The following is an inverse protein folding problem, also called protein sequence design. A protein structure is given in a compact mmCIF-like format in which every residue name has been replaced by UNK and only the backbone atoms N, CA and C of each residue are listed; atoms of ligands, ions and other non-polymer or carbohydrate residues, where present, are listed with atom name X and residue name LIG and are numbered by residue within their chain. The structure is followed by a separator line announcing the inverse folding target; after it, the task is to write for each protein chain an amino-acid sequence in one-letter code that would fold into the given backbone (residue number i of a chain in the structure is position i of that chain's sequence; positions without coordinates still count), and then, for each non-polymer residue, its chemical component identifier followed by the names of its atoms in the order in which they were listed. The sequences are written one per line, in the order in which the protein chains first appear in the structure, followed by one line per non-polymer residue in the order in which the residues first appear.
data_IF_816424794463
#
_entry.id   IF_816424794463
#
_cell.length_a   1.000
_cell.length_b   1.000
_cell.length_c   1.000
_cell.angle_alpha   90.00
_cell.angle_beta   90.00
_cell.angle_gamma   90.00
#
_symmetry.space_group_name_H-M   'P 1'
#
loop_
_entity.id
_entity.type
_entity.pdbx_description
1 polymer ?
#
# COMPACT_ATOMS: atom_id res chain seq x y z
N UNK A 1 77.94 59.48 -44.47
CA UNK A 1 77.26 61.22 -43.58
C UNK A 1 75.70 61.41 -43.59
N UNK A 2 75.58 61.61 -42.38
CA UNK A 2 74.68 62.37 -41.93
C UNK A 2 73.62 61.07 -41.57
N UNK A 3 73.11 60.90 -40.59
CA UNK A 3 71.74 60.76 -39.61
C UNK A 3 70.62 61.66 -40.31
N UNK A 4 69.45 60.96 -39.93
CA UNK A 4 68.25 61.80 -39.00
C UNK A 4 67.48 60.63 -38.21
N UNK A 5 67.17 61.43 -37.20
CA UNK A 5 66.48 60.69 -36.31
C UNK A 5 64.69 60.99 -36.64
N UNK A 6 63.93 59.98 -36.04
CA UNK A 6 62.57 59.62 -36.11
C UNK A 6 61.99 59.46 -35.14
N UNK A 7 60.95 60.34 -34.32
CA UNK A 7 60.67 59.98 -32.90
C UNK A 7 59.18 58.39 -33.06
N UNK A 8 59.61 58.50 -31.78
CA UNK A 8 59.07 57.18 -32.32
C UNK A 8 57.42 57.58 -30.97
N UNK A 9 56.59 56.79 -31.77
CA UNK A 9 55.05 57.04 -31.25
C UNK A 9 54.43 56.16 -30.13
N UNK A 10 54.38 56.29 -29.48
CA UNK A 10 53.40 55.11 -28.27
C UNK A 10 52.29 55.06 -28.45
N UNK A 11 52.22 53.50 -28.75
CA UNK A 11 50.54 53.31 -28.75
C UNK A 11 50.53 52.71 -27.29
N UNK A 12 49.21 53.90 -26.74
CA UNK A 12 48.97 53.29 -25.53
C UNK A 12 47.38 52.18 -25.72
N UNK A 13 48.15 50.88 -25.45
CA UNK A 13 47.06 49.58 -25.38
C UNK A 13 46.22 49.57 -24.20
N UNK A 14 44.96 50.10 -24.50
CA UNK A 14 43.99 49.78 -23.44
C UNK A 14 43.51 48.20 -23.47
N UNK A 15 44.05 47.93 -22.39
CA UNK A 15 43.46 45.90 -22.35
C UNK A 15 41.74 46.63 -21.36
N UNK A 16 40.88 46.23 -21.89
CA UNK A 16 39.69 46.03 -21.90
C UNK A 16 39.49 44.85 -21.34
N UNK A 17 39.56 45.07 -19.54
CA UNK A 17 39.61 43.91 -18.61
C UNK A 17 38.22 43.45 -18.45
N UNK A 18 37.47 42.77 -19.12
CA UNK A 18 36.14 42.10 -19.30
C UNK A 18 35.85 41.30 -17.77
N UNK A 19 35.43 41.35 -16.97
CA UNK A 19 35.11 40.80 -16.05
C UNK A 19 33.77 40.23 -16.84
N UNK A 20 33.80 39.15 -16.72
CA UNK A 20 33.16 37.90 -17.11
C UNK A 20 32.41 37.20 -15.87
N UNK A 21 31.51 38.10 -15.18
CA UNK A 21 30.68 37.48 -14.36
C UNK A 21 29.99 36.18 -14.15
N UNK A 22 30.55 35.18 -14.04
CA UNK A 22 30.44 33.37 -14.46
C UNK A 22 29.47 33.54 -13.20
N UNK A 23 27.61 33.98 -13.27
CA UNK A 23 26.83 33.06 -12.58
C UNK A 23 26.72 32.11 -12.45
N UNK A 24 27.55 31.24 -12.12
CA UNK A 24 27.57 29.96 -11.83
C UNK A 24 26.25 29.68 -10.83
N UNK A 25 25.00 29.35 -11.96
CA UNK A 25 23.73 29.01 -11.48
C UNK A 25 23.77 27.21 -10.75
N UNK A 26 24.03 27.40 -9.36
CA UNK A 26 23.86 26.42 -7.91
C UNK A 26 22.89 26.29 -8.51
N UNK A 27 22.69 24.44 -9.71
CA UNK A 27 21.66 23.70 -9.81
C UNK A 27 21.31 22.75 -8.51
N UNK A 28 20.66 23.65 -7.33
CA UNK A 28 20.40 23.08 -6.47
C UNK A 28 19.45 21.72 -6.94
N UNK A 29 19.83 20.55 -6.47
CA UNK A 29 19.27 19.66 -6.42
C UNK A 29 17.81 19.62 -5.96
N UNK A 30 17.01 19.05 -6.85
CA UNK A 30 15.63 18.73 -6.20
C UNK A 30 15.53 18.38 -4.73
N UNK A 31 14.27 18.69 -3.97
CA UNK A 31 14.44 18.02 -2.50
C UNK A 31 13.85 16.82 -2.93
N UNK A 32 14.06 15.95 -2.94
CA UNK A 32 13.59 14.38 -2.31
C UNK A 32 12.86 14.21 -1.59
N UNK A 33 11.90 12.69 -1.73
CA UNK A 33 11.18 12.17 -0.72
C UNK A 33 10.90 10.57 -1.16
N UNK A 34 11.40 10.18 0.11
CA UNK A 34 10.81 8.64 -0.24
C UNK A 34 10.22 7.70 0.25
N UNK A 35 9.62 7.20 -0.39
CA UNK A 35 8.34 6.51 0.01
C UNK A 35 8.28 4.95 0.04
N UNK A 36 8.29 4.12 1.12
CA UNK A 36 8.36 3.14 1.54
C UNK A 36 6.81 1.85 0.85
N UNK A 37 6.91 1.52 0.17
CA UNK A 37 5.69 0.95 -0.22
C UNK A 37 5.76 -0.50 -0.76
N UNK A 38 4.31 -0.68 -0.92
CA UNK A 38 4.31 -2.34 -1.48
C UNK A 38 4.42 -2.16 -3.20
N UNK A 39 4.63 -3.36 -3.64
CA UNK A 39 4.72 -3.49 -5.21
C UNK A 39 3.68 -3.19 -6.21
N UNK A 40 2.68 -3.69 -5.57
CA UNK A 40 1.67 -3.20 -6.43
C UNK A 40 0.90 -1.53 -6.64
N UNK A 41 1.26 -1.25 -5.07
CA UNK A 41 0.66 0.68 -5.03
C UNK A 41 1.93 1.16 -6.13
N UNK A 42 3.50 0.94 -6.07
CA UNK A 42 4.25 1.49 -7.18
C UNK A 42 4.30 0.86 -8.61
N UNK A 43 3.70 -0.12 -8.98
CA UNK A 43 3.90 -0.72 -10.17
C UNK A 43 3.03 0.38 -11.31
N UNK A 44 3.51 -0.11 -12.41
CA UNK A 44 3.11 0.76 -13.53
C UNK A 44 1.50 1.14 -13.15
N UNK A 45 0.49 -0.12 -12.96
CA UNK A 45 -0.61 -0.30 -13.05
C UNK A 45 -1.06 0.40 -12.50
N UNK A 46 -0.32 0.49 -10.60
CA UNK A 46 -1.28 0.85 -9.32
C UNK A 46 -1.31 2.30 -9.13
N UNK A 47 -1.49 2.73 -8.46
CA UNK A 47 -1.48 4.52 -8.11
C UNK A 47 -0.14 5.42 -8.26
N UNK A 48 1.43 4.60 -7.96
CA UNK A 48 2.45 5.10 -7.92
C UNK A 48 2.22 6.36 -8.94
N UNK A 49 2.37 5.62 -10.18
CA UNK A 49 2.79 6.74 -11.31
C UNK A 49 2.16 8.26 -11.45
N UNK A 50 0.46 8.14 -11.61
CA UNK A 50 0.17 9.18 -11.30
C UNK A 50 0.06 9.87 -10.18
N UNK A 51 0.42 9.50 -9.22
CA UNK A 51 0.45 9.92 -8.01
C UNK A 51 1.98 11.22 -7.67
N UNK A 52 3.29 10.41 -8.17
CA UNK A 52 4.56 10.78 -8.32
C UNK A 52 4.67 11.96 -9.34
N UNK A 53 3.69 11.67 -10.58
CA UNK A 53 3.24 12.85 -11.36
C UNK A 53 2.92 14.01 -11.08
N UNK A 54 1.59 13.78 -10.12
CA UNK A 54 0.68 15.15 -9.80
C UNK A 54 1.57 15.54 -8.49
N UNK A 55 2.37 14.91 -7.19
CA UNK A 55 2.64 15.10 -5.99
C UNK A 55 3.84 16.42 -6.78
N UNK A 56 5.20 15.74 -7.78
CA UNK A 56 5.98 16.21 -8.15
C UNK A 56 5.99 17.47 -8.83
N UNK A 57 4.72 17.77 -9.28
CA UNK A 57 4.36 19.05 -10.15
C UNK A 57 3.79 20.08 -9.12
N UNK A 58 3.30 19.28 -8.12
CA UNK A 58 3.07 20.33 -6.75
C UNK A 58 4.03 20.88 -5.74
N UNK A 59 4.94 20.21 -5.73
CA UNK A 59 5.94 20.19 -4.70
C UNK A 59 7.54 21.10 -5.07
N UNK A 60 7.57 20.71 -6.44
CA UNK A 60 8.74 20.99 -6.82
C UNK A 60 9.55 20.01 -6.69
N UNK A 61 9.78 18.94 -6.70
CA UNK A 61 10.32 17.83 -5.82
C UNK A 61 10.88 16.79 -6.86
N UNK A 62 11.16 15.45 -5.97
CA UNK A 62 11.16 14.18 -6.73
C UNK A 62 10.61 13.56 -5.62
N UNK A 63 9.94 12.56 -6.29
CA UNK A 63 8.93 11.58 -5.42
C UNK A 63 9.81 9.78 -5.79
N UNK A 64 10.59 9.38 -5.05
CA UNK A 64 10.78 8.41 -5.06
C UNK A 64 10.00 7.10 -4.29
N UNK A 65 10.09 6.11 -4.72
CA UNK A 65 9.32 4.64 -4.34
C UNK A 65 10.44 3.50 -3.92
N UNK A 66 10.45 3.37 -3.04
CA UNK A 66 10.89 1.82 -2.29
C UNK A 66 9.94 1.01 -2.41
N UNK A 67 10.07 -0.23 -3.07
CA UNK A 67 8.65 -1.15 -2.88
C UNK A 67 8.80 -2.49 -2.41
N UNK A 68 8.34 -3.32 -1.02
CA UNK A 68 8.71 -4.47 -0.91
C UNK A 68 7.69 -5.37 -1.14
N UNK A 69 7.37 -6.56 -1.03
CA UNK A 69 6.45 -7.56 -1.33
C UNK A 69 5.15 -7.21 -0.96
N UNK A 70 4.97 -6.88 0.62
CA UNK A 70 3.65 -6.04 0.81
C UNK A 70 3.63 -5.86 1.88
N UNK A 71 2.53 -5.11 3.06
CA UNK A 71 2.30 -3.99 4.17
C UNK A 71 3.04 -4.78 5.58
N UNK A 72 3.41 -5.89 5.33
CA UNK A 72 3.64 -6.51 6.88
C UNK A 72 5.28 -6.00 6.61
N UNK A 73 5.32 -6.38 5.59
CA UNK A 73 7.32 -6.22 5.20
C UNK A 73 7.66 -5.28 5.40
N UNK A 74 6.54 -3.73 5.04
CA UNK A 74 7.44 -2.79 5.67
C UNK A 74 7.55 -2.65 7.00
N UNK A 75 6.52 -2.86 7.98
CA UNK A 75 6.92 -2.85 9.19
C UNK A 75 8.25 -3.41 9.52
N UNK A 76 8.50 -4.87 9.24
CA UNK A 76 9.42 -5.78 9.75
C UNK A 76 10.87 -4.97 9.06
N UNK A 77 11.06 -4.34 8.01
CA UNK A 77 11.83 -3.45 7.37
C UNK A 77 12.46 -2.10 8.29
N UNK A 78 11.20 -1.39 8.55
CA UNK A 78 10.78 -0.50 9.23
C UNK A 78 12.09 -0.79 10.50
N UNK A 79 11.84 -1.94 11.54
CA UNK A 79 12.14 -2.27 12.42
C UNK A 79 13.50 -2.61 12.44
N UNK A 80 13.94 -3.38 11.62
CA UNK A 80 15.52 -3.51 10.93
C UNK A 80 16.41 -2.26 11.35
N UNK A 81 15.82 -1.07 9.74
CA UNK A 81 16.55 0.00 9.93
C UNK A 81 16.30 1.25 10.94
N UNK A 82 15.36 1.22 12.03
CA UNK A 82 14.97 2.09 13.16
C UNK A 82 15.55 3.40 12.64
N UNK A 83 16.13 4.16 13.47
CA UNK A 83 16.17 5.72 13.15
C UNK A 83 16.95 5.95 11.82
N UNK A 84 17.65 4.75 11.37
CA UNK A 84 18.82 4.90 10.25
C UNK A 84 18.22 4.71 8.58
N UNK A 85 16.49 4.32 8.96
CA UNK A 85 15.20 4.29 7.95
C UNK A 85 15.97 5.71 7.13
N UNK A 86 15.76 5.47 5.89
CA UNK A 86 16.28 6.21 4.24
C UNK A 86 14.73 6.54 3.75
N UNK A 87 13.62 5.91 4.44
CA UNK A 87 11.93 6.42 4.18
C UNK A 87 11.94 8.11 5.03
N UNK A 88 11.29 8.48 4.42
CA UNK A 88 10.30 9.47 4.86
C UNK A 88 8.80 9.18 5.68
N UNK A 89 8.37 8.18 4.80
CA UNK A 89 7.07 8.04 4.39
C UNK A 89 7.00 6.36 4.43
N UNK A 90 6.05 5.78 5.21
CA UNK A 90 5.60 4.70 5.37
C UNK A 90 4.47 4.37 4.59
N UNK A 91 4.24 3.87 3.71
CA UNK A 91 2.56 3.78 3.02
C UNK A 91 2.25 2.69 2.56
N UNK A 92 1.43 1.59 3.31
CA UNK A 92 0.67 0.77 3.17
C UNK A 92 0.54 -0.42 4.46
N UNK A 93 0.72 0.03 5.75
CA UNK A 93 0.40 -0.27 6.60
C UNK A 93 -1.32 -0.04 6.68
N UNK A 94 -1.85 -1.47 7.79
CA UNK A 94 -3.41 -0.95 7.88
C UNK A 94 -3.45 -1.09 9.43
N UNK A 95 -4.92 -0.92 9.43
CA UNK A 95 -5.59 -0.80 10.96
C UNK A 95 -5.22 -2.01 11.56
N UNK A 96 -4.90 -3.22 11.29
CA UNK A 96 -4.01 -4.02 11.97
C UNK A 96 -2.58 -3.56 12.67
N UNK A 97 -2.05 -3.03 11.98
CA UNK A 97 -0.38 -2.78 12.68
C UNK A 97 -0.29 -1.53 13.37
N UNK A 98 -1.14 -0.37 13.44
CA UNK A 98 -1.62 0.36 13.78
C UNK A 98 -0.37 0.65 15.23
N UNK A 99 -1.40 0.00 16.46
CA UNK A 99 -0.67 -0.11 17.49
C UNK A 99 1.07 -0.39 17.68
N UNK A 100 1.24 -1.56 16.89
CA UNK A 100 2.63 -2.43 16.57
C UNK A 100 3.75 -1.70 15.71
N UNK A 101 3.19 -0.55 15.05
CA UNK A 101 3.74 0.42 14.38
C UNK A 101 3.90 1.90 15.33
N UNK A 102 3.26 2.07 16.05
CA UNK A 102 3.52 2.77 16.98
C UNK A 102 4.58 2.86 18.17
N UNK A 103 4.33 1.37 18.79
CA UNK A 103 5.08 1.06 19.45
C UNK A 103 6.59 0.78 19.33
N UNK A 104 7.20 0.99 17.78
CA UNK A 104 8.55 1.55 17.40
C UNK A 104 8.80 2.51 18.02
N UNK A 105 8.24 3.57 18.27
CA UNK A 105 8.19 4.91 18.60
C UNK A 105 8.77 5.82 17.33
N UNK A 106 8.95 5.19 15.87
CA UNK A 106 10.18 5.81 14.88
C UNK A 106 8.83 6.65 14.45
N UNK A 107 7.86 6.94 14.46
CA UNK A 107 6.75 7.84 13.41
C UNK A 107 6.38 9.38 14.09
N UNK A 108 6.15 10.11 13.67
CA UNK A 108 5.92 11.35 13.81
C UNK A 108 3.77 11.73 13.47
N UNK A 109 3.30 12.37 14.51
CA UNK A 109 2.00 12.90 14.50
C UNK A 109 2.28 13.71 13.37
N UNK A 110 1.16 13.14 12.40
CA UNK A 110 0.29 13.77 11.44
C UNK A 110 -0.03 15.70 11.10
N UNK A 111 -0.60 15.88 12.80
CA UNK A 111 -1.32 17.25 13.04
C UNK A 111 -1.99 17.62 11.65
N UNK A 112 -2.66 16.61 10.89
CA UNK A 112 -3.74 16.72 9.94
C UNK A 112 -5.40 17.30 10.59
N UNK A 113 -5.76 18.17 9.76
CA UNK A 113 -7.17 17.64 9.90
C UNK A 113 -7.57 16.66 9.15
N UNK A 114 -8.49 15.49 9.81
CA UNK A 114 -9.09 14.57 9.30
C UNK A 114 -10.42 14.27 9.22
N UNK A 115 -11.36 15.28 9.44
CA UNK A 115 -12.74 15.52 9.40
C UNK A 115 -13.10 14.91 7.94
N UNK A 116 -12.79 15.44 7.01
CA UNK A 116 -13.51 14.77 6.02
C UNK A 116 -13.50 13.25 5.76
N UNK A 117 -12.28 12.43 6.41
CA UNK A 117 -11.61 11.13 6.13
C UNK A 117 -13.55 10.08 6.69
N UNK A 118 -14.00 9.81 5.76
CA UNK A 118 -15.16 8.71 5.79
C UNK A 118 -14.81 6.93 5.87
N UNK A 119 -13.76 7.18 6.39
CA UNK A 119 -13.61 5.47 6.45
C UNK A 119 -14.50 4.62 7.59
N UNK A 120 -14.92 3.39 7.75
CA UNK A 120 -15.86 2.50 8.70
C UNK A 120 -15.33 2.70 9.33
N UNK A 121 -16.34 3.16 11.06
CA UNK A 121 -15.72 3.51 12.45
C UNK A 121 -15.37 4.96 12.71
N UNK A 122 -14.73 5.89 11.57
CA UNK A 122 -14.37 6.97 11.75
C UNK A 122 -13.26 6.92 11.93
N UNK A 123 -11.89 7.74 12.33
CA UNK A 123 -10.95 8.04 12.38
C UNK A 123 -10.37 9.32 13.00
N UNK A 124 -9.64 8.78 13.92
CA UNK A 124 -9.26 9.16 15.35
C UNK A 124 -7.58 9.45 15.50
N UNK A 125 -6.95 8.86 14.45
CA UNK A 125 -5.30 8.22 14.90
C UNK A 125 -4.73 9.59 14.85
N UNK A 126 -3.62 9.99 15.54
CA UNK A 126 -2.86 11.12 15.72
C UNK A 126 -1.58 10.69 14.68
N UNK A 127 -1.00 9.73 14.11
CA UNK A 127 0.11 9.54 13.87
C UNK A 127 -0.30 8.65 12.12
N UNK A 128 -1.10 8.01 12.29
CA UNK A 128 -1.18 7.63 11.03
C UNK A 128 -2.55 8.34 9.87
N UNK A 129 -2.67 8.28 8.23
CA UNK A 129 -3.70 9.15 7.95
C UNK A 129 -4.16 7.24 7.08
N UNK A 130 -5.65 7.43 6.89
CA UNK A 130 -6.11 6.76 6.19
C UNK A 130 -6.17 6.94 4.67
N UNK A 131 -5.61 6.18 3.68
CA UNK A 131 -5.77 6.67 2.23
C UNK A 131 -7.10 5.84 1.29
N UNK A 132 -6.69 4.62 1.99
CA UNK A 132 -7.76 3.77 1.75
C UNK A 132 -8.34 2.38 2.16
N UNK A 133 -9.65 1.94 1.99
CA UNK A 133 -10.47 0.67 2.42
C UNK A 133 -10.97 -0.31 1.83
N UNK A 134 -10.64 -1.76 2.17
CA UNK A 134 -11.60 -2.54 1.86
C UNK A 134 -12.06 -3.29 2.51
N UNK A 135 -12.50 -4.63 1.96
CA UNK A 135 -12.82 -5.87 3.04
C UNK A 135 -12.69 -7.01 2.19
N UNK A 136 -12.01 -7.90 2.91
CA UNK A 136 -11.21 -8.92 2.56
C UNK A 136 -12.44 -10.41 2.12
N UNK A 137 -12.08 -11.07 0.68
CA UNK A 137 -12.58 -11.76 0.09
C UNK A 137 -12.15 -12.64 -1.13
N UNK A 138 -12.66 -14.21 -0.74
CA UNK A 138 -12.07 -14.83 -2.19
C UNK A 138 -12.51 -14.76 -3.41
N UNK A 139 -11.92 -14.11 -4.09
CA UNK A 139 -11.88 -14.08 -5.28
C UNK A 139 -12.39 -15.30 -6.13
N UNK A 140 -12.83 -15.19 -7.46
CA UNK A 140 -13.05 -16.86 -7.94
C UNK A 140 -13.81 -16.29 -9.55
N UNK A 141 -13.57 -17.59 -9.97
CA UNK A 141 -14.08 -17.10 -12.30
C UNK A 141 -15.38 -17.93 -11.86
N UNK A 142 -16.20 -17.11 -12.56
CA UNK A 142 -17.79 -17.82 -12.69
C UNK A 142 -17.94 -18.89 -13.26
N UNK A 143 -17.07 -18.51 -14.32
CA UNK A 143 -16.74 -19.62 -15.79
C UNK A 143 -16.14 -21.21 -15.21
N UNK A 144 -15.48 -21.07 -14.41
CA UNK A 144 -14.75 -22.41 -14.04
C UNK A 144 -15.30 -22.67 -12.94
N UNK A 145 -15.91 -21.84 -11.64
CA UNK A 145 -16.25 -22.82 -10.46
C UNK A 145 -17.69 -21.59 -10.05
N UNK A 146 -18.41 -22.61 -10.20
CA UNK A 146 -19.94 -22.44 -10.61
C UNK A 146 -20.65 -22.21 -9.07
N UNK A 147 -20.24 -23.01 -8.03
CA UNK A 147 -20.89 -23.01 -6.56
C UNK A 147 -20.15 -22.43 -5.86
N UNK A 148 -19.30 -21.57 -5.35
CA UNK A 148 -18.59 -21.03 -4.70
C UNK A 148 -19.20 -21.05 -3.09
N UNK A 149 -17.87 -21.00 -2.07
CA UNK A 149 -18.23 -21.47 -0.67
C UNK A 149 -19.07 -20.33 -0.66
N UNK A 150 -19.95 -20.30 0.51
CA UNK A 150 -21.02 -19.34 1.06
C UNK A 150 -20.10 -18.56 2.49
N UNK A 151 -19.41 -19.40 3.15
CA UNK A 151 -18.71 -19.09 4.52
C UNK A 151 -17.59 -19.84 4.51
N UNK A 152 -16.32 -18.79 5.64
CA UNK A 152 -15.40 -19.32 5.66
C UNK A 152 -15.44 -20.75 6.60
N UNK A 153 -16.10 -21.54 6.93
CA UNK A 153 -17.14 -22.40 7.36
C UNK A 153 -17.08 -23.85 6.23
N UNK A 154 -17.71 -23.18 5.44
CA UNK A 154 -17.75 -24.27 3.67
C UNK A 154 -16.47 -24.71 3.57
N UNK A 155 -15.76 -23.13 2.88
CA UNK A 155 -14.36 -23.12 2.60
C UNK A 155 -13.53 -24.03 3.13
N UNK A 156 -13.30 -23.95 4.50
CA UNK A 156 -12.22 -24.64 5.01
C UNK A 156 -12.78 -26.15 5.49
N UNK A 157 -13.97 -26.62 5.84
CA UNK A 157 -14.61 -27.99 7.10
C UNK A 157 -15.38 -28.45 5.70
N UNK A 158 -15.58 -27.83 4.44
CA UNK A 158 -16.03 -28.95 3.40
C UNK A 158 -15.38 -29.77 2.61
N UNK A 159 -15.64 -30.87 2.35
CA UNK A 159 -14.99 -31.99 1.16
C UNK A 159 -15.07 -31.42 -0.52
N UNK A 160 -15.26 -30.09 -0.30
CA UNK A 160 -15.19 -29.59 -1.99
C UNK A 160 -13.83 -29.77 -1.96
N UNK A 161 -13.03 -29.64 -3.11
CA UNK A 161 -11.85 -30.12 -3.70
C UNK A 161 -11.70 -28.66 -4.70
N UNK A 162 -12.04 -27.25 -3.43
CA UNK A 162 -11.33 -26.26 -3.76
C UNK A 162 -9.87 -26.03 -3.66
N UNK A 163 -9.35 -25.76 -4.40
CA UNK A 163 -8.02 -25.08 -4.62
C UNK A 163 -7.44 -23.52 -4.53
N UNK A 164 -6.97 -23.30 -3.44
CA UNK A 164 -6.98 -22.27 -2.84
C UNK A 164 -5.28 -21.26 -2.57
N UNK A 165 -5.15 -20.12 -3.10
CA UNK A 165 -4.15 -18.99 -2.77
C UNK A 165 -4.19 -18.30 -2.10
N UNK A 166 -3.18 -18.20 -1.16
CA UNK A 166 -3.67 -16.97 -0.05
C UNK A 166 -2.10 -16.53 0.21
N UNK A 167 -2.02 -15.45 1.06
CA UNK A 167 -0.73 -14.89 1.24
C UNK A 167 -0.19 -15.11 2.50
N UNK A 168 1.47 -14.73 3.11
CA UNK A 168 2.02 -15.12 4.07
C UNK A 168 1.50 -14.00 5.08
N UNK A 169 0.99 -14.46 6.44
CA UNK A 169 1.16 -13.06 6.94
C UNK A 169 1.92 -12.73 8.26
N UNK A 170 3.27 -13.47 7.47
CA UNK A 170 4.69 -12.58 8.53
C UNK A 170 5.00 -11.40 7.54
N UNK A 171 4.24 -11.23 5.86
CA UNK A 171 5.31 -10.12 4.94
C UNK A 171 3.97 -9.51 4.46
N UNK A 172 2.65 -10.02 4.47
CA UNK A 172 1.03 -9.39 3.71
C UNK A 172 0.40 -9.16 4.87
N UNK A 173 -0.07 -7.87 4.43
CA UNK A 173 -1.33 -7.15 5.46
C UNK A 173 -2.69 -7.84 5.08
N UNK A 174 -2.79 -8.21 3.62
CA UNK A 174 -3.72 -9.36 3.48
C UNK A 174 -4.15 -10.61 3.92
N UNK A 175 -2.73 -11.20 4.02
CA UNK A 175 -1.99 -12.84 4.72
C UNK A 175 -2.52 -12.69 6.07
N UNK A 176 -2.59 -11.01 6.91
CA UNK A 176 -2.60 -10.88 8.01
C UNK A 176 -4.08 -10.69 8.10
N UNK A 177 -4.50 -10.16 7.75
CA UNK A 177 -5.89 -10.21 7.62
C UNK A 177 -6.72 -11.29 7.43
N UNK A 178 -6.23 -12.50 6.68
CA UNK A 178 -6.77 -13.91 6.56
C UNK A 178 -6.12 -14.49 8.07
N UNK A 179 -5.41 -14.49 8.35
CA UNK A 179 -5.02 -14.95 10.11
C UNK A 179 -6.10 -14.42 11.26
N UNK A 180 -6.39 -12.95 11.34
CA UNK A 180 -7.17 -12.64 11.54
C UNK A 180 -8.42 -12.91 11.65
N UNK A 181 -9.07 -12.82 10.33
CA UNK A 181 -10.50 -13.21 9.86
C UNK A 181 -10.34 -14.73 10.44
N UNK A 182 -9.78 -15.69 10.50
CA UNK A 182 -10.02 -17.00 11.26
C UNK A 182 -9.35 -17.08 12.23
N UNK A 183 -9.26 -16.15 13.34
CA UNK A 183 -9.16 -15.84 14.08
C UNK A 183 -10.37 -15.65 15.04
N UNK A 184 -11.11 -15.09 14.20
CA UNK A 184 -12.60 -14.26 14.51
C UNK A 184 -13.59 -15.35 14.50
N UNK A 185 -13.59 -16.04 13.44
CA UNK A 185 -14.57 -16.99 13.14
C UNK A 185 -14.31 -18.55 14.09
N UNK A 186 -13.46 -18.88 14.21
CA UNK A 186 -12.91 -20.11 14.73
C UNK A 186 -11.94 -20.06 16.22
N UNK A 187 -12.09 -18.75 16.49
CA UNK A 187 -11.32 -19.08 17.86
C UNK A 187 -10.06 -19.63 18.31
N UNK A 188 -10.28 -20.24 19.44
CA UNK A 188 -9.49 -21.62 20.02
C UNK A 188 -9.26 -22.90 18.94
N UNK A 189 -10.15 -22.87 17.92
CA UNK A 189 -10.26 -23.87 16.76
C UNK A 189 -9.37 -23.85 15.50
N UNK A 190 -9.06 -21.90 15.55
CA UNK A 190 -8.40 -21.77 14.49
C UNK A 190 -7.05 -22.42 14.19
N UNK A 191 -6.44 -23.42 14.72
CA UNK A 191 -5.34 -23.89 14.61
C UNK A 191 -5.38 -25.05 13.45
N UNK A 192 -6.83 -25.98 14.29
CA UNK A 192 -7.42 -27.41 13.02
C UNK A 192 -7.93 -26.37 11.74
N UNK A 193 -8.48 -25.52 12.26
CA UNK A 193 -9.16 -24.89 10.62
C UNK A 193 -8.33 -24.67 9.68
N UNK A 194 -6.58 -23.99 10.57
CA UNK A 194 -5.68 -23.42 9.27
C UNK A 194 -5.11 -25.46 8.43
N UNK A 195 -4.97 -26.39 9.56
CA UNK A 195 -4.75 -27.41 9.02
C UNK A 195 -5.67 -28.03 7.99
N UNK A 196 -6.60 -27.68 8.10
CA UNK A 196 -7.78 -27.79 7.16
C UNK A 196 -7.70 -27.95 5.83
N UNK A 197 -7.62 -26.21 5.76
CA UNK A 197 -7.01 -25.11 4.75
C UNK A 197 -5.95 -25.48 3.89
N UNK A 198 -5.07 -25.80 4.82
CA UNK A 198 -3.47 -26.19 4.36
C UNK A 198 -3.85 -27.47 3.51
N UNK A 199 -4.38 -28.29 3.62
CA UNK A 199 -4.69 -29.64 2.60
C UNK A 199 -5.77 -28.69 0.92
N UNK A 200 -6.36 -27.54 1.08
CA UNK A 200 -7.10 -27.02 -0.28
C UNK A 200 -5.60 -26.28 -0.69
N UNK A 201 -4.40 -26.14 -0.07
CA UNK A 201 -3.46 -24.56 -0.33
C UNK A 201 -2.68 -25.02 -1.56
N UNK A 202 -2.77 -24.28 -2.39
CA UNK A 202 -1.71 -24.52 -3.65
C UNK A 202 -0.55 -23.93 -3.02
N UNK A 203 -0.45 -22.71 -2.80
CA UNK A 203 0.69 -22.17 -2.38
C UNK A 203 0.00 -20.84 -0.85
N UNK A 204 1.54 -20.17 -0.27
CA UNK A 204 1.31 -19.10 -0.10
C UNK A 204 2.34 -18.20 -0.18
N UNK A 205 2.06 -17.33 -0.99
CA UNK A 205 2.63 -16.47 -1.59
C UNK A 205 3.39 -14.91 -0.26
N UNK A 206 4.13 -14.35 -0.74
CA UNK A 206 4.87 -13.39 -0.21
C UNK A 206 4.06 -12.00 0.00
N UNK A 207 3.34 -11.75 -1.25
CA UNK A 207 2.48 -10.44 -1.45
C UNK A 207 0.83 -10.81 -2.45
N UNK A 208 0.58 -9.69 -2.09
CA UNK A 208 -0.65 -10.12 -2.93
C UNK A 208 -0.43 -9.70 -4.22
N UNK A 209 0.25 -9.22 -4.93
CA UNK A 209 0.69 -9.50 -6.56
C UNK A 209 0.52 -10.60 -6.98
N UNK A 210 1.88 -11.35 -6.48
CA UNK A 210 1.98 -12.68 -6.99
C UNK A 210 0.66 -13.79 -7.02
N UNK A 211 0.30 -13.71 -5.68
CA UNK A 211 -1.11 -14.48 -5.71
C UNK A 211 -2.04 -14.36 -6.72
N UNK A 212 -2.62 -13.02 -7.04
CA UNK A 212 -3.80 -12.97 -7.87
C UNK A 212 -3.38 -13.16 -9.12
N UNK A 213 -1.99 -12.96 -9.45
CA UNK A 213 -1.39 -13.57 -10.70
C UNK A 213 -1.55 -14.61 -10.76
N UNK A 214 -0.97 -15.90 -10.11
CA UNK A 214 -1.61 -17.03 -9.90
C UNK A 214 -2.86 -17.95 -10.10
N UNK A 215 -3.62 -16.95 -9.78
CA UNK A 215 -5.12 -16.76 -9.70
C UNK A 215 -5.69 -16.54 -11.23
N UNK A 216 -5.21 -15.98 -11.47
CA UNK A 216 -5.39 -15.32 -13.31
C UNK A 216 -4.88 -16.07 -14.01
N UNK A 217 -3.97 -16.37 -13.97
CA UNK A 217 -2.99 -17.92 -14.97
C UNK A 217 -4.41 -19.18 -14.65
N UNK A 218 -5.19 -19.20 -13.55
CA UNK A 218 -5.79 -20.65 -13.75
C UNK A 218 -5.15 -21.81 -12.48
N UNK A 219 -4.31 -21.07 -11.51
CA UNK A 219 -3.63 -22.24 -10.46
C UNK A 219 -4.67 -22.52 -9.58
N UNK A 220 -5.71 -21.89 -8.96
CA UNK A 220 -6.43 -21.95 -8.02
C UNK A 220 -7.47 -21.56 -8.23
N UNK A 221 -8.76 -21.90 -7.80
CA UNK A 221 -10.19 -21.58 -7.83
C UNK A 221 -10.49 -20.80 -7.15
N UNK A 222 -9.75 -20.21 -6.38
CA UNK A 222 -10.44 -19.04 -4.99
C UNK A 222 -8.65 -18.04 -4.53
N UNK A 223 -8.48 -16.96 -4.76
CA UNK A 223 -7.79 -16.57 -4.47
C UNK A 223 -8.35 -14.98 -2.81
N UNK A 224 -7.32 -15.35 -2.11
CA UNK A 224 -7.63 -14.18 -1.02
C UNK A 224 -7.28 -13.14 -1.68
N UNK A 225 -7.89 -11.92 -1.71
CA UNK A 225 -8.30 -10.55 -2.37
C UNK A 225 -9.19 -9.40 -1.69
N UNK A 226 -10.31 -9.19 -2.26
CA UNK A 226 -11.11 -7.49 -1.93
C UNK A 226 -12.33 -8.29 -2.77
N UNK A 227 -13.16 -7.82 -2.15
CA UNK A 227 -14.74 -7.84 -2.62
C UNK A 227 -14.59 -6.31 -3.46
N UNK A 228 -13.86 -5.24 -3.78
CA UNK A 228 -13.59 -4.59 -4.95
C UNK A 228 -12.97 -5.19 -5.72
N UNK A 229 -12.07 -6.32 -6.41
CA UNK A 229 -11.48 -6.77 -7.02
C UNK A 229 -12.13 -7.04 -8.14
N UNK A 230 -13.11 -7.46 -8.39
CA UNK A 230 -13.94 -7.48 -9.61
C UNK A 230 -14.23 -6.13 -10.68
N UNK A 231 -14.11 -5.38 -9.80
CA UNK A 231 -14.38 -3.96 -10.33
C UNK A 231 -12.81 -3.80 -11.71
N UNK A 232 -12.16 -3.98 -11.06
CA UNK A 232 -10.79 -4.00 -12.41
C UNK A 232 -11.08 -4.50 -13.42
N UNK A 233 -11.68 -6.12 -13.57
CA UNK A 233 -11.89 -6.73 -14.32
C UNK A 233 -13.35 -5.92 -15.58
N UNK A 234 -14.27 -5.84 -14.46
CA UNK A 234 -15.41 -4.74 -15.63
C UNK A 234 -14.73 -3.73 -15.72
N UNK A 235 -14.05 -2.96 -15.12
CA UNK A 235 -13.86 -1.63 -15.48
C UNK A 235 -12.87 -1.46 -16.78
N UNK A 236 -11.50 -2.43 -16.83
CA UNK A 236 -10.48 -2.49 -17.64
C UNK A 236 -10.52 -3.10 -18.53
N UNK A 237 -10.78 -4.49 -18.32
CA UNK A 237 -10.84 -5.55 -19.22
C UNK A 237 -12.11 -5.78 -19.64
N UNK A 238 -13.24 -5.07 -19.56
CA UNK A 238 -14.83 -5.36 -19.89
C UNK A 238 -15.51 -6.71 -19.66
N UNK A 239 -14.99 -6.95 -18.65
CA UNK A 239 -15.51 -9.10 -17.81
C UNK A 239 -15.99 -8.65 -16.81
N UNK A 240 -16.77 -9.36 -16.73
CA UNK A 240 -17.93 -10.25 -15.83
C UNK A 240 -18.02 -11.19 -14.50
N UNK A 241 -16.79 -11.49 -15.30
CA UNK A 241 -16.88 -13.02 -14.73
C UNK A 241 -16.16 -13.66 -13.51
N UNK A 242 -15.23 -12.61 -12.81
CA UNK A 242 -14.81 -12.31 -11.40
C UNK A 242 -15.77 -11.82 -11.26
N UNK A 243 -15.81 -12.82 -9.73
CA UNK A 243 -16.60 -12.25 -8.66
C UNK A 243 -15.77 -12.80 -6.80
N UNK A 244 -16.54 -11.79 -6.19
CA UNK A 244 -15.79 -12.37 -4.86
C UNK A 244 -16.77 -12.67 -4.10
N UNK A 245 -16.75 -13.74 -3.55
CA UNK A 245 -17.56 -15.12 -2.44
C UNK A 245 -17.69 -13.94 -1.51
N UNK A 246 -19.21 -14.15 -1.00
CA UNK A 246 -20.23 -13.58 0.03
C UNK A 246 -19.81 -14.57 1.06
N UNK A 247 -19.64 -13.86 2.48
CA UNK A 247 -19.47 -15.27 3.34
C UNK A 247 -20.26 -14.46 4.41
N UNK A 248 -21.03 -15.76 5.28
CA UNK A 248 -22.33 -15.52 5.65
C UNK A 248 -21.67 -14.99 7.12
N UNK A 249 -20.29 -15.30 7.63
CA UNK A 249 -19.86 -14.82 8.94
C UNK A 249 -19.76 -13.45 8.57
N UNK A 250 -19.46 -12.79 7.41
CA UNK A 250 -18.84 -11.58 7.47
C UNK A 250 -17.97 -11.37 7.01
N UNK A 251 -17.37 -10.19 6.65
CA UNK A 251 -15.53 -9.78 6.04
C UNK A 251 -15.05 -9.24 6.69
N UNK A 252 -13.83 -9.22 6.79
CA UNK A 252 -12.92 -8.71 7.52
C UNK A 252 -12.03 -7.28 7.35
N UNK A 253 -12.60 -6.45 7.50
CA UNK A 253 -12.25 -5.09 6.68
C UNK A 253 -10.82 -4.19 7.24
N UNK A 254 -10.17 -4.06 6.37
CA UNK A 254 -8.93 -3.19 5.96
C UNK A 254 -9.06 -1.91 5.84
N UNK A 255 -8.37 -0.94 6.39
CA UNK A 255 -7.93 0.26 5.99
C UNK A 255 -6.59 0.61 5.99
N UNK A 256 -6.16 1.17 4.93
CA UNK A 256 -4.56 1.04 4.81
C UNK A 256 -4.53 2.27 5.20
N UNK A 257 -3.40 2.51 5.32
CA UNK A 257 -2.78 3.85 6.18
C UNK A 257 -1.04 4.59 5.55
N UNK A 258 -0.82 5.71 6.05
CA UNK A 258 0.59 5.93 5.98
C UNK A 258 0.78 6.58 7.13
N UNK A 259 2.49 6.68 7.18
CA UNK A 259 2.57 7.49 8.21
C UNK A 259 4.52 8.15 8.23
N UNK A 260 3.84 9.22 8.82
CA UNK A 260 5.84 10.18 8.46
C UNK A 260 7.04 9.68 9.30
N UNK A 261 7.94 9.39 8.92
CA UNK A 261 9.17 8.98 10.33
C UNK A 261 9.55 10.13 10.50
N UNK A 262 9.68 10.17 12.15
CA UNK A 262 10.16 11.41 12.77
C UNK A 262 11.87 11.72 12.39
N UNK A 263 12.45 10.78 12.21
CA UNK A 263 13.51 10.96 11.22
C UNK A 263 13.66 11.10 10.06
N UNK A 264 12.65 11.53 9.44
CA UNK A 264 12.80 12.35 7.91
C UNK A 264 13.92 13.58 7.95
N UNK A 265 14.74 13.22 6.97
CA UNK A 265 15.62 14.63 6.71
C UNK A 265 14.81 16.06 6.16
N UNK A 266 13.29 15.44 5.15
CA UNK A 266 12.74 16.38 4.73
C UNK A 266 11.01 16.57 5.53
N UNK A 267 11.14 16.88 6.74
CA UNK A 267 9.70 16.73 7.65
C UNK A 267 8.54 17.86 6.85
N UNK A 268 9.22 18.74 6.29
CA UNK A 268 8.09 19.65 5.40
C UNK A 268 7.61 19.48 4.17
N UNK A 269 8.28 18.59 3.77
CA UNK A 269 7.67 17.69 2.60
C UNK A 269 7.40 16.97 2.29
N UNK A 270 7.89 15.80 3.74
CA UNK A 270 7.12 14.49 4.21
C UNK A 270 5.47 15.18 4.91
N UNK A 271 5.50 16.04 5.39
CA UNK A 271 3.89 16.94 5.96
C UNK A 271 2.62 17.24 4.64
N UNK A 272 3.49 18.04 3.59
CA UNK A 272 3.10 17.87 2.36
C UNK A 272 2.38 16.72 1.89
N UNK A 273 3.11 15.83 1.70
CA UNK A 273 2.74 14.62 1.27
C UNK A 273 1.96 14.09 1.74
N UNK A 274 1.78 13.86 2.84
CA UNK A 274 0.56 13.28 4.07
C UNK A 274 -1.13 14.30 3.43
N UNK A 275 -0.73 15.84 3.87
CA UNK A 275 -1.48 16.20 3.47
C UNK A 275 -2.19 15.85 2.16
N UNK A 276 -1.47 15.52 0.90
CA UNK A 276 -1.83 15.68 -0.66
C UNK A 276 -2.23 14.06 -0.55
N UNK A 277 -1.97 13.01 0.42
CA UNK A 277 -3.25 12.01 0.45
C UNK A 277 -4.63 11.95 0.75
N UNK A 278 -4.61 13.21 1.37
CA UNK A 278 -6.04 13.45 1.59
C UNK A 278 -6.72 14.42 0.66
N UNK A 279 -6.01 14.65 -0.39
CA UNK A 279 -6.58 15.42 -1.63
C UNK A 279 -7.36 15.07 -2.11
N UNK A 280 -7.93 15.72 -2.96
CA UNK A 280 -9.15 14.92 -4.17
C UNK A 280 -8.21 14.41 -5.63
N UNK A 281 -7.27 15.12 -5.70
CA UNK A 281 -6.43 14.08 -6.61
C UNK A 281 -5.80 12.97 -6.26
N UNK A 282 -5.01 12.86 -5.09
CA UNK A 282 -4.88 11.43 -4.58
C UNK A 282 -6.30 10.38 -4.43
N UNK A 283 -7.28 10.92 -3.88
CA UNK A 283 -8.18 10.01 -3.23
C UNK A 283 -9.15 9.49 -4.69
N UNK A 284 -8.89 10.58 -5.78
CA UNK A 284 -10.12 10.11 -6.73
C UNK A 284 -9.15 9.14 -7.72
N UNK A 285 -8.06 9.28 -7.59
CA UNK A 285 -7.12 8.11 -8.12
C UNK A 285 -6.90 6.95 -7.56
N UNK A 286 -7.73 6.30 -6.29
CA UNK A 286 -7.62 5.21 -5.30
C UNK A 286 -8.20 4.04 -6.31
N UNK A 287 -9.57 4.16 -6.87
CA UNK A 287 -10.91 3.60 -7.11
C UNK A 287 -10.07 2.87 -8.58
N UNK A 288 -9.35 3.28 -9.60
CA UNK A 288 -9.36 2.99 -10.63
C UNK A 288 -7.48 2.52 -10.77
N UNK A 289 -6.86 2.76 -9.48
CA UNK A 289 -5.73 2.32 -9.64
C UNK A 289 -5.33 1.15 -8.68
N UNK A 290 -5.72 1.51 -7.43
CA UNK A 290 -5.59 0.56 -6.04
C UNK A 290 -6.82 -0.34 -5.94
N UNK A 291 -8.49 0.06 -6.63
CA UNK A 291 -9.23 -0.88 -6.62
C UNK A 291 -10.17 -1.37 -5.46
N UNK A 292 -9.68 -0.09 -4.54
CA UNK A 292 -10.10 0.37 -3.21
C UNK A 292 -10.98 1.48 -3.17
N UNK A 293 -11.69 1.52 -2.09
CA UNK A 293 -12.84 2.66 -1.40
C UNK A 293 -11.55 3.35 -0.83
N UNK A 294 -11.84 4.77 -1.80
CA UNK A 294 -11.17 5.74 -1.28
C UNK A 294 -11.21 6.33 0.73
N UNK A 295 -10.36 7.10 0.97
CA UNK A 295 -11.02 7.28 2.05
C UNK A 295 -11.61 8.65 2.70
N UNK A 296 -11.72 9.41 1.99
CA UNK A 296 -12.30 10.66 1.63
C UNK A 296 -13.16 10.55 0.94
N UNK A 297 -14.79 11.17 1.15
CA UNK A 297 -15.93 10.57 -0.12
C UNK A 297 -15.82 11.31 -1.59
N UNK A 298 -15.47 10.59 -2.71
CA UNK A 298 -15.42 10.78 -3.58
C UNK A 298 -16.56 10.09 -4.52
N UNK A 299 -17.06 10.24 -5.66
CA UNK A 299 -17.08 9.85 -6.71
C UNK A 299 -16.87 8.22 -7.45
N UNK A 300 -17.65 6.88 -7.17
CA UNK A 300 -16.96 5.83 -7.37
C UNK A 300 -16.89 5.32 -9.11
N UNK A 301 -16.23 4.98 -9.64
CA UNK A 301 -16.76 4.53 -11.15
C UNK A 301 -17.89 3.46 -11.31
N UNK A 302 -18.79 3.46 -12.05
CA UNK A 302 -20.10 2.38 -12.42
C UNK A 302 -19.51 1.20 -11.99
N UNK A 303 -18.52 0.66 -12.48
CA UNK A 303 -18.17 -0.76 -12.18
C UNK A 303 -18.33 -1.20 -10.48
N UNK A 304 -18.07 -0.26 -9.64
CA UNK A 304 -18.43 -0.17 -8.10
C UNK A 304 -19.81 -0.72 -7.56
N UNK A 305 -20.71 -0.29 -8.50
CA UNK A 305 -21.75 -0.43 -8.14
C UNK A 305 -22.09 -1.61 -8.36
N UNK A 306 -21.94 -2.28 -8.75
CA UNK A 306 -22.55 -4.38 -9.06
C UNK A 306 -21.68 -4.83 -7.53
N UNK A 307 -20.49 -4.24 -7.04
CA UNK A 307 -20.19 -5.04 -6.00
C UNK A 307 -20.82 -5.60 -4.89
N UNK A 308 -20.57 -6.60 -4.34
CA UNK A 308 -20.75 -7.16 -3.02
C UNK A 308 -20.10 -6.31 -1.97
N UNK A 309 -21.54 -6.04 -0.93
CA UNK A 309 -21.14 -4.49 0.33
C UNK A 309 -21.22 -6.07 1.45
N UNK A 310 -20.39 -6.46 2.49
CA UNK A 310 -20.44 -7.16 3.45
C UNK A 310 -21.52 -6.52 4.82
N UNK A 311 -22.63 -7.27 4.75
CA UNK A 311 -23.55 -7.37 5.76
C UNK A 311 -23.13 -6.78 7.04
N UNK A 312 -21.89 -7.68 7.44
CA UNK A 312 -21.15 -7.91 8.28
C UNK A 312 -19.24 -7.51 8.39
N UNK A 313 -18.55 -6.38 8.56
CA UNK A 313 -17.66 -6.13 8.96
C UNK A 313 -16.84 -6.09 10.30
N UNK A 314 -15.76 -7.12 10.29
CA UNK A 314 -15.26 -7.68 11.66
C UNK A 314 -13.74 -6.84 11.48
N UNK A 315 -13.51 -6.71 13.06
CA UNK A 315 -11.63 -6.59 12.91
C UNK A 315 -11.51 -6.70 14.56
N UNK A 316 -10.22 -6.92 14.98
CA UNK A 316 -9.53 -6.86 16.19
C UNK A 316 -9.09 -5.18 16.18
N UNK A 317 -9.32 -4.97 17.47
CA UNK A 317 -8.52 -3.60 17.85
C UNK A 317 -7.13 -3.74 17.60
N UNK A 318 -6.49 -2.80 17.19
CA UNK A 318 -4.78 -2.43 17.01
C UNK A 318 -4.12 -3.13 18.36
N UNK A 319 -4.73 -3.00 19.29
CA UNK A 319 -4.08 -3.43 20.59
C UNK A 319 -4.16 -4.91 20.59
N UNK A 320 -5.40 -5.80 20.19
CA UNK A 320 -5.62 -6.95 21.06
C UNK A 320 -4.71 -7.32 19.08
N UNK A 321 -4.21 -6.82 18.24
CA UNK A 321 -3.30 -7.47 17.43
C UNK A 321 -1.94 -7.24 17.38
N UNK A 322 -2.05 -6.19 18.61
CA UNK A 322 -0.65 -5.86 18.56
C UNK A 322 -0.02 -7.16 20.06
N UNK A 323 -0.83 -7.52 20.63
CA UNK A 323 -0.93 -8.40 22.10
C UNK A 323 -0.37 -9.84 21.77
N UNK A 324 -1.56 -10.23 20.14
CA UNK A 324 -1.67 -11.36 19.63
C UNK A 324 -1.15 -12.09 18.22
N UNK A 325 -0.72 -10.84 17.72
CA UNK A 325 -0.16 -11.28 16.58
C UNK A 325 0.52 -12.45 16.55
N UNK A 326 1.98 -12.30 17.25
CA UNK A 326 3.18 -13.04 17.32
C UNK A 326 2.34 -14.47 17.31
N UNK A 327 2.03 -14.37 18.77
CA UNK A 327 1.74 -16.08 18.63
C UNK A 327 0.08 -16.71 18.06
N UNK A 328 -0.55 -16.20 17.45
CA UNK A 328 -1.08 -16.09 16.25
C UNK A 328 -0.42 -17.05 14.92
N UNK A 329 0.31 -16.06 14.55
CA UNK A 329 1.75 -16.27 13.39
C UNK A 329 1.91 -18.17 13.56
N UNK A 330 2.59 -17.46 15.44
CA UNK A 330 3.30 -19.11 14.98
C UNK A 330 2.48 -20.54 15.59
N UNK A 331 0.73 -20.45 15.60
CA UNK A 331 0.17 -20.93 15.59
C UNK A 331 -0.32 -22.32 14.00
N UNK A 332 -0.25 -20.16 13.38
CA UNK A 332 -0.82 -20.89 11.86
C UNK A 332 0.76 -21.77 11.15
N UNK A 333 1.52 -21.05 11.82
CA UNK A 333 3.12 -21.73 11.27
C UNK A 333 3.01 -23.08 10.93
N UNK A 334 2.81 -23.68 12.17
CA UNK A 334 2.67 -25.13 13.09
C UNK A 334 1.60 -26.01 12.58
N UNK A 335 0.34 -25.22 12.09
CA UNK A 335 -0.80 -25.80 11.71
C UNK A 335 -0.32 -26.27 10.60
N UNK A 336 0.28 -25.01 9.67
CA UNK A 336 0.66 -25.74 8.02
C UNK A 336 1.77 -25.73 7.81
N UNK A 337 2.48 -26.37 8.65
CA UNK A 337 3.91 -26.94 8.27
C UNK A 337 3.75 -28.49 8.49
N UNK A 338 2.43 -29.41 8.66
CA UNK A 338 2.50 -30.75 9.31
C UNK A 338 1.68 -31.34 7.96
#
# INVERSE_FOLDING_TARGET
VLNQLLPRSATVLKTSLSCLLLLSASAFAKPALTVYTYDSFASEWGPGPVIKTAFEKECECELNFVALEDGASLLNRLRMEGKNSKADIILGLDNNLLQAAEQTGLFAPHNLDTRAVTVPGGWNNKTFVPYDYGYFAFVYNKNTLKNPPKSLHELVDSNEPWKVIYQDPRTSTPGLGLLLWMQKVYGDDAPKAWQKLAKKTVTVTKGWSEAYGLFLKGEADLVLSYTTSPAYHIIEEKKDNYAAATFSEGHYLQIEVAGQLASSKNPELAKRFMQFILSPMFQQAIPTTNWMYPAVKTDLPAGFATLAVPEKAMQFSAQEVADQRTQWIQAWQRAVSH
#
